data_IF_234856613203
#
_entry.id   IF_234856613203
#
_cell.length_a   1.000
_cell.length_b   1.000
_cell.length_c   1.000
_cell.angle_alpha   90.00
_cell.angle_beta   90.00
_cell.angle_gamma   90.00
#
_symmetry.space_group_name_H-M   'P 1'
#
loop_
_entity.id
_entity.type
_entity.pdbx_description
1 polymer ?
#
# COMPACT_ATOMS: atom_id res chain seq x y z
N UNK A 1 22.24 1.76 7.30
CA UNK A 1 20.85 1.43 8.58
C UNK A 1 19.23 0.71 8.68
N UNK A 2 18.93 1.21 6.90
CA UNK A 2 17.77 0.88 6.44
C UNK A 2 17.53 -0.12 5.02
N UNK A 3 17.01 -0.68 5.02
CA UNK A 3 16.48 -1.62 3.42
C UNK A 3 16.49 -0.42 2.73
N UNK A 4 15.34 0.28 2.99
CA UNK A 4 14.51 1.04 2.09
C UNK A 4 14.34 2.13 3.09
N UNK A 5 13.87 3.39 2.23
CA UNK A 5 13.40 4.89 3.11
C UNK A 5 12.32 5.10 1.41
N UNK A 6 11.15 5.71 2.14
CA UNK A 6 9.82 6.47 1.23
C UNK A 6 10.10 8.19 1.21
N UNK A 7 10.76 8.74 0.69
CA UNK A 7 10.63 10.27 0.62
C UNK A 7 9.27 10.90 -0.03
N UNK A 8 8.46 11.52 0.44
CA UNK A 8 7.84 12.63 -0.04
C UNK A 8 7.93 13.95 -0.99
N UNK A 9 6.52 13.87 -1.78
CA UNK A 9 7.26 14.99 -3.17
C UNK A 9 5.65 15.21 -2.73
N UNK A 10 5.52 16.77 -2.72
CA UNK A 10 4.42 17.17 -3.10
C UNK A 10 4.52 18.18 -4.60
N UNK A 11 3.18 17.78 -4.83
CA UNK A 11 2.63 18.98 -6.12
C UNK A 11 1.70 19.62 -5.86
N UNK A 12 1.67 20.60 -5.97
CA UNK A 12 0.72 22.16 -6.03
C UNK A 12 0.09 22.32 -7.70
N UNK A 13 -1.30 22.59 -8.05
CA UNK A 13 -1.94 22.88 -8.78
C UNK A 13 -2.91 23.88 -8.49
N UNK A 14 -2.93 25.22 -8.87
CA UNK A 14 -4.19 26.09 -8.57
C UNK A 14 -5.56 25.11 -9.34
N UNK A 15 -6.52 25.32 -8.40
CA UNK A 15 -7.97 24.76 -9.23
C UNK A 15 -8.76 25.48 -8.86
N UNK A 16 -9.97 25.76 -9.81
CA UNK A 16 -10.84 26.91 -9.84
C UNK A 16 -12.08 25.53 -10.14
N UNK A 17 -13.21 25.78 -9.37
CA UNK A 17 -13.91 24.66 -9.87
C UNK A 17 -14.74 23.55 -8.50
N UNK A 18 -15.71 22.53 -8.85
CA UNK A 18 -15.88 21.49 -7.91
C UNK A 18 -15.28 20.40 -7.66
N UNK A 19 -14.28 20.30 -6.87
CA UNK A 19 -13.49 19.47 -6.64
C UNK A 19 -14.23 17.90 -6.64
N UNK A 20 -15.66 17.90 -6.10
CA UNK A 20 -15.85 16.63 -6.58
C UNK A 20 -15.89 16.38 -7.28
N UNK A 21 -16.17 17.00 -9.10
CA UNK A 21 -16.27 16.81 -10.32
C UNK A 21 -15.13 16.12 -10.42
N UNK A 22 -14.05 16.71 -9.50
CA UNK A 22 -12.16 16.47 -10.15
C UNK A 22 -11.99 14.61 -9.04
N UNK A 23 -12.80 14.88 -8.26
CA UNK A 23 -13.04 12.93 -8.09
C UNK A 23 -13.59 11.95 -8.98
N UNK A 24 -15.15 12.32 -9.11
CA UNK A 24 -15.67 11.59 -10.39
C UNK A 24 -15.07 11.33 -11.46
N UNK A 25 -13.98 12.13 -12.00
CA UNK A 25 -13.22 12.46 -12.94
C UNK A 25 -12.02 10.87 -12.57
N UNK A 26 -11.49 11.45 -11.39
CA UNK A 26 -10.05 10.35 -10.78
C UNK A 26 -11.23 8.60 -10.89
N UNK A 27 -12.29 8.63 -10.49
CA UNK A 27 -13.04 7.39 -10.16
C UNK A 27 -13.19 6.71 -11.71
N UNK A 28 -12.90 7.35 -12.81
CA UNK A 28 -13.32 6.92 -14.04
C UNK A 28 -12.26 6.27 -14.85
N UNK A 29 -11.22 7.27 -14.26
CA UNK A 29 -9.99 6.90 -15.28
C UNK A 29 -9.16 6.00 -14.41
N UNK A 30 -9.13 5.76 -13.00
CA UNK A 30 -8.56 5.00 -12.10
C UNK A 30 -9.27 4.47 -11.36
N UNK A 31 -10.13 3.64 -12.02
CA UNK A 31 -11.19 2.72 -10.65
C UNK A 31 -10.08 1.93 -9.91
N UNK A 32 -10.27 1.82 -8.57
CA UNK A 32 -9.58 0.90 -7.86
C UNK A 32 -10.36 0.22 -6.60
N UNK A 33 -9.97 -0.46 -5.77
CA UNK A 33 -10.99 -1.16 -4.93
C UNK A 33 -11.28 0.16 -3.37
N UNK A 34 -10.35 1.14 -3.27
CA UNK A 34 -10.70 1.75 -2.56
C UNK A 34 -11.09 3.34 -3.08
N UNK A 35 -12.09 3.53 -3.10
CA UNK A 35 -12.66 5.16 -3.52
C UNK A 35 -12.95 5.99 -2.58
N UNK A 36 -12.21 6.49 -2.02
CA UNK A 36 -12.83 7.50 -0.84
C UNK A 36 -12.97 9.21 -1.14
N UNK A 37 -13.77 10.06 -0.60
CA UNK A 37 -13.61 11.34 -0.27
C UNK A 37 -14.18 11.89 0.85
N UNK A 38 -12.81 12.40 1.73
CA UNK A 38 -13.25 12.70 2.85
C UNK A 38 -13.97 14.42 2.76
N UNK A 39 -14.83 15.11 3.37
CA UNK A 39 -14.59 16.76 3.10
C UNK A 39 -14.60 16.81 5.20
N UNK A 40 -13.38 17.26 5.77
CA UNK A 40 -13.44 17.99 6.67
C UNK A 40 -13.70 19.98 6.34
N UNK A 41 -14.64 19.95 6.06
CA UNK A 41 -15.09 21.19 5.93
C UNK A 41 -14.00 22.51 5.70
N UNK A 42 -13.12 22.77 5.92
CA UNK A 42 -11.87 23.57 5.29
C UNK A 42 -10.77 23.18 4.43
N UNK A 43 -10.82 21.51 3.99
CA UNK A 43 -10.19 21.28 2.93
C UNK A 43 -10.77 19.70 2.81
N UNK A 44 -10.30 19.25 1.42
CA UNK A 44 -10.72 18.06 1.31
C UNK A 44 -9.89 16.88 1.00
N UNK A 45 -10.00 15.45 1.22
CA UNK A 45 -8.69 14.45 0.69
C UNK A 45 -9.88 13.54 0.00
N UNK A 46 -9.34 12.85 -1.23
CA UNK A 46 -9.74 12.31 -1.80
C UNK A 46 -8.96 11.40 -2.68
N UNK A 47 -9.08 10.54 -2.98
CA UNK A 47 -8.19 9.35 -3.95
C UNK A 47 -8.95 7.90 -4.06
N UNK A 48 -8.18 7.54 -5.00
CA UNK A 48 -8.75 5.77 -5.48
C UNK A 48 -7.00 5.19 -4.95
N UNK A 49 -6.93 4.13 -4.50
CA UNK A 49 -5.78 3.32 -3.71
C UNK A 49 -6.36 1.90 -4.12
N UNK A 50 -5.41 1.05 -4.61
CA UNK A 50 -5.02 -0.17 -4.95
C UNK A 50 -5.20 -0.92 -3.89
N UNK A 51 -4.07 -0.30 -2.97
CA UNK A 51 -3.61 -1.21 -1.47
C UNK A 51 -4.73 -1.51 -0.22
N UNK A 52 -4.54 -2.51 0.13
CA UNK A 52 -4.99 -2.86 1.53
C UNK A 52 -3.91 -2.44 2.70
N UNK A 53 -4.21 -1.48 3.42
CA UNK A 53 -3.08 -1.03 4.52
C UNK A 53 -3.70 -2.05 5.77
N UNK A 54 -5.06 -2.13 6.28
CA UNK A 54 -4.73 -3.16 7.07
C UNK A 54 -6.51 -3.17 6.99
N UNK A 55 -6.99 -4.51 7.12
CA UNK A 55 -8.36 -4.75 7.51
C UNK A 55 -8.46 -6.12 8.11
N UNK A 56 -9.61 -5.03 9.31
CA UNK A 56 -9.83 -6.36 10.40
C UNK A 56 -11.16 -6.72 10.40
N UNK A 57 -11.89 -8.05 10.21
CA UNK A 57 -13.14 -8.80 9.84
C UNK A 57 -12.50 -10.05 10.30
N UNK A 58 -14.23 -10.33 11.24
CA UNK A 58 -14.36 -11.89 11.45
C UNK A 58 -12.68 -12.50 12.58
N UNK A 59 -12.77 -11.60 13.46
CA UNK A 59 -11.61 -12.27 14.12
C UNK A 59 -10.01 -11.93 13.29
N UNK A 60 -10.16 -11.99 12.52
CA UNK A 60 -8.67 -11.53 11.14
C UNK A 60 -8.13 -10.04 11.12
N UNK A 61 -7.09 -10.41 11.24
CA UNK A 61 -6.66 -8.94 10.41
C UNK A 61 -5.44 -9.29 9.41
N UNK A 62 -6.19 -8.34 8.07
CA UNK A 62 -4.65 -8.90 7.21
C UNK A 62 -4.15 -7.73 6.89
N UNK A 63 -2.87 -7.49 5.62
CA UNK A 63 -2.31 -6.62 4.96
C UNK A 63 -1.90 -7.14 4.01
N UNK A 64 -2.64 -6.34 2.83
CA UNK A 64 -2.30 -7.01 1.35
C UNK A 64 -0.93 -5.93 0.57
N UNK A 65 0.43 -6.72 1.21
CA UNK A 65 1.64 -5.58 0.61
C UNK A 65 1.67 -5.46 -1.32
N UNK A 66 2.01 -4.93 -1.62
CA UNK A 66 2.27 -4.92 -3.35
C UNK A 66 3.22 -4.43 -3.40
N UNK A 67 4.37 -4.96 -4.32
CA UNK A 67 5.30 -4.56 -4.57
C UNK A 67 5.33 -5.19 -5.98
N UNK A 68 6.79 -4.83 -6.66
CA UNK A 68 6.91 -4.73 -8.08
C UNK A 68 5.87 -4.51 -8.87
N UNK A 69 5.56 -3.62 -10.06
CA UNK A 69 5.21 -3.00 -10.68
C UNK A 69 5.38 -2.76 -12.21
N UNK A 70 5.19 -3.98 -13.30
CA UNK A 70 5.10 -3.22 -14.16
C UNK A 70 3.64 -2.43 -14.92
N UNK A 71 4.38 -1.44 -15.75
CA UNK A 71 3.22 -0.35 -17.24
C UNK A 71 2.26 -1.87 -18.05
N UNK A 72 0.63 -2.01 -17.60
CA UNK A 72 -0.16 -2.67 -18.63
C UNK A 72 -0.51 -2.02 -19.44
N UNK A 73 -0.18 -2.31 -21.02
CA UNK A 73 -0.28 -2.36 -22.60
C UNK A 73 -1.38 -2.36 -22.79
N UNK A 74 -2.59 -3.44 -22.25
CA UNK A 74 -3.63 -4.30 -23.12
C UNK A 74 -3.43 -5.33 -24.02
N UNK A 75 -2.27 -5.33 -24.42
CA UNK A 75 -1.93 -6.60 -25.54
C UNK A 75 -1.50 -7.32 -24.46
N UNK A 76 -2.17 -8.58 -25.15
CA UNK A 76 -1.76 -10.19 -23.77
C UNK A 76 -0.56 -10.22 -23.98
N UNK A 77 0.47 -10.49 -25.17
CA UNK A 77 1.52 -11.02 -25.63
C UNK A 77 2.84 -10.11 -24.49
N UNK A 78 2.26 -8.60 -24.87
CA UNK A 78 3.43 -7.76 -24.21
C UNK A 78 3.31 -8.01 -22.79
N UNK A 79 1.90 -7.66 -22.20
CA UNK A 79 1.54 -7.94 -20.89
C UNK A 79 2.24 -9.21 -19.89
N UNK A 80 1.83 -10.03 -20.71
CA UNK A 80 2.62 -11.27 -20.52
C UNK A 80 4.45 -11.59 -20.68
N UNK A 81 4.84 -10.74 -21.35
CA UNK A 81 6.31 -10.65 -21.61
C UNK A 81 6.55 -9.67 -20.25
N UNK A 82 6.10 -8.94 -20.02
CA UNK A 82 6.24 -7.77 -19.23
C UNK A 82 6.05 -8.53 -17.76
N UNK A 83 4.81 -9.54 -16.97
CA UNK A 83 5.04 -10.17 -16.20
C UNK A 83 5.92 -10.98 -15.91
N UNK A 84 6.38 -11.70 -16.71
CA UNK A 84 7.62 -12.87 -16.51
C UNK A 84 8.96 -11.87 -16.36
N UNK A 85 9.42 -10.74 -16.85
CA UNK A 85 10.33 -9.96 -16.70
C UNK A 85 10.01 -9.66 -15.30
N UNK A 86 8.94 -9.32 -14.61
CA UNK A 86 8.64 -8.68 -13.25
C UNK A 86 8.76 -9.97 -12.21
N UNK A 87 8.23 -10.78 -12.55
CA UNK A 87 9.00 -12.13 -11.86
C UNK A 87 9.97 -12.51 -11.46
N UNK A 88 10.77 -11.94 -12.45
CA UNK A 88 12.27 -12.66 -12.76
C UNK A 88 13.40 -11.40 -12.47
N UNK A 89 12.80 -10.26 -11.88
CA UNK A 89 13.46 -8.88 -11.45
C UNK A 89 14.05 -9.23 -10.04
N UNK A 90 15.10 -9.64 -9.92
CA UNK A 90 15.65 -9.63 -8.55
C UNK A 90 15.71 -8.27 -7.48
N UNK A 91 15.57 -6.94 -7.62
CA UNK A 91 15.63 -6.37 -7.42
C UNK A 91 13.86 -5.60 -6.53
N UNK A 92 13.07 -5.83 -7.70
CA UNK A 92 11.65 -6.44 -7.29
C UNK A 92 11.08 -7.68 -6.51
N UNK A 93 11.67 -8.22 -6.46
CA UNK A 93 11.59 -9.60 -5.61
C UNK A 93 12.76 -9.34 -4.16
N UNK A 94 13.13 -8.97 -4.09
CA UNK A 94 13.94 -8.64 -2.77
C UNK A 94 13.09 -7.56 -1.87
N UNK A 95 12.73 -6.24 -2.72
CA UNK A 95 11.50 -5.74 -1.69
C UNK A 95 10.38 -6.25 -1.75
N UNK A 96 9.81 -7.16 -2.41
CA UNK A 96 8.38 -7.87 -2.16
C UNK A 96 8.86 -8.68 -1.15
N UNK A 97 9.53 -9.48 -1.10
CA UNK A 97 10.17 -10.43 0.54
C UNK A 97 10.01 -9.47 1.95
N UNK A 98 11.00 -8.07 1.39
CA UNK A 98 11.20 -7.03 2.64
C UNK A 98 9.77 -6.79 3.30
N UNK A 99 8.84 -6.68 2.20
CA UNK A 99 7.45 -5.81 2.78
C UNK A 99 6.62 -6.94 3.28
N UNK A 100 6.71 -8.35 2.74
CA UNK A 100 6.46 -9.66 3.28
C UNK A 100 6.74 -9.57 4.85
N UNK A 101 7.58 -9.85 5.18
CA UNK A 101 8.17 -9.58 5.98
C UNK A 101 8.11 -8.63 7.37
N UNK A 102 7.71 -7.18 6.93
CA UNK A 102 7.54 -6.12 7.71
C UNK A 102 6.20 -6.29 7.79
N UNK A 103 4.91 -6.26 6.59
CA UNK A 103 3.48 -6.96 7.38
C UNK A 103 3.23 -8.07 8.55
N UNK A 104 4.55 -9.25 8.14
CA UNK A 104 4.09 -10.13 9.22
C UNK A 104 4.71 -9.65 10.58
N UNK A 105 5.78 -9.35 10.90
CA UNK A 105 5.85 -8.09 11.50
C UNK A 105 4.67 -7.20 12.33
N UNK A 106 4.53 -6.17 11.22
CA UNK A 106 3.75 -5.39 11.96
C UNK A 106 2.58 -5.95 12.21
N UNK A 107 1.54 -7.10 12.22
CA UNK A 107 0.43 -7.99 12.16
C UNK A 107 0.89 -8.75 13.73
N UNK A 108 1.50 -9.42 13.82
CA UNK A 108 2.32 -10.27 15.15
C UNK A 108 2.29 -9.19 16.37
N UNK A 109 2.05 -8.00 16.56
CA UNK A 109 2.21 -7.01 17.66
C UNK A 109 0.29 -7.28 17.90
N UNK A 110 -0.65 -7.66 17.38
CA UNK A 110 -1.60 -7.58 17.60
C UNK A 110 -2.51 -9.30 16.94
N UNK A 111 -1.52 -10.24 16.39
CA UNK A 111 -2.43 -11.03 16.15
C UNK A 111 -1.41 -12.35 16.14
N UNK A 112 -1.95 -13.29 16.36
CA UNK A 112 -1.05 -14.77 16.51
C UNK A 112 -1.50 -15.56 15.18
N UNK A 113 -0.98 -16.79 14.96
CA UNK A 113 -0.76 -17.76 13.97
C UNK A 113 -1.04 -17.11 12.70
N UNK A 114 -0.06 -16.00 12.78
CA UNK A 114 0.54 -15.12 11.13
C UNK A 114 1.30 -16.02 10.37
N UNK A 115 0.45 -15.79 9.22
CA UNK A 115 0.64 -16.39 8.19
C UNK A 115 0.76 -15.67 6.70
N UNK A 116 1.23 -16.38 5.87
CA UNK A 116 0.82 -15.67 4.50
C UNK A 116 0.24 -16.27 3.66
N UNK A 117 -1.07 -16.05 3.10
CA UNK A 117 -2.08 -16.67 2.46
C UNK A 117 -1.82 -16.93 1.19
N UNK A 118 -1.56 -16.01 0.75
CA UNK A 118 -0.80 -15.94 -0.87
C UNK A 118 0.30 -15.49 -0.87
N UNK A 119 1.44 -15.57 -1.80
CA UNK A 119 2.58 -15.01 -2.07
C UNK A 119 2.89 -14.92 -3.31
N UNK A 120 3.49 -13.56 -4.24
CA UNK A 120 3.19 -13.00 -5.12
C UNK A 120 2.51 -13.52 -6.40
N UNK A 121 0.96 -12.83 -6.17
CA UNK A 121 0.17 -13.46 -7.22
C UNK A 121 0.33 -11.85 -7.87
N UNK A 122 0.10 -12.28 -9.48
CA UNK A 122 0.30 -11.31 -10.67
C UNK A 122 -1.53 -11.35 -9.97
N UNK A 123 -1.39 -9.71 -10.06
CA UNK A 123 -2.72 -8.77 -10.37
C UNK A 123 -2.56 -7.88 -11.43
N UNK A 124 -3.87 -7.96 -12.07
CA UNK A 124 -3.85 -7.05 -13.57
C UNK A 124 -4.80 -6.10 -12.90
N UNK A 125 -4.79 -4.45 -13.08
CA UNK A 125 -5.14 -3.13 -13.08
C UNK A 125 -5.53 -2.60 -14.42
N UNK A 126 -5.91 -1.29 -14.58
CA UNK A 126 -6.62 -0.87 -15.72
C UNK A 126 -5.32 -0.35 -16.09
N UNK A 127 -4.11 -0.03 -15.29
CA UNK A 127 -2.75 0.92 -16.17
C UNK A 127 -1.67 0.03 -15.75
N UNK A 128 -1.59 -0.91 -14.43
CA UNK A 128 -0.32 -1.54 -14.22
C UNK A 128 -0.65 -3.15 -13.89
N UNK A 129 0.33 -3.54 -13.87
CA UNK A 129 0.59 -4.76 -13.02
C UNK A 129 1.29 -4.87 -12.11
N UNK A 130 0.64 -5.45 -10.77
CA UNK A 130 1.57 -5.37 -9.65
C UNK A 130 1.73 -6.93 -9.34
N UNK A 131 2.51 -7.28 -8.20
CA UNK A 131 2.75 -8.15 -7.28
C UNK A 131 2.31 -8.15 -6.23
N UNK A 132 1.08 -9.39 -5.76
CA UNK A 132 0.76 -8.75 -4.91
C UNK A 132 0.68 -10.24 -3.96
N UNK A 133 0.93 -9.68 -1.96
CA UNK A 133 0.74 -10.91 -1.35
C UNK A 133 -0.24 -10.94 -0.12
N UNK A 134 -0.58 -11.64 0.20
CA UNK A 134 -1.23 -11.50 1.78
C UNK A 134 -0.75 -12.22 3.14
N UNK A 135 -0.67 -11.42 4.01
CA UNK A 135 -0.44 -11.62 5.40
C UNK A 135 -1.64 -11.42 6.34
N UNK A 136 -2.22 -12.46 6.96
CA UNK A 136 -2.90 -12.59 7.81
C UNK A 136 -2.37 -12.74 8.94
N UNK A 137 -3.70 -13.09 10.23
CA UNK A 137 -3.25 -13.59 11.54
C UNK A 137 -4.70 -13.60 12.02
N UNK A 138 -5.23 -14.29 13.35
CA UNK A 138 -6.34 -14.27 14.08
C UNK A 138 -6.03 -13.07 15.15
N UNK A 139 -7.10 -12.27 15.26
CA UNK A 139 -7.01 -11.44 16.78
C UNK A 139 -8.17 -12.20 17.75
N UNK A 140 -8.06 -11.74 19.10
CA UNK A 140 -8.39 -11.91 20.58
C UNK A 140 -9.63 -11.29 19.99
N UNK A 141 -10.99 -12.21 20.53
CA UNK A 141 -12.07 -11.43 20.06
C UNK A 141 -12.51 -9.82 21.08
N UNK A 142 -11.60 -10.03 22.24
CA UNK A 142 -11.58 -8.67 22.66
C UNK A 142 -10.69 -7.54 22.32
N UNK A 143 -9.90 -8.10 21.07
CA UNK A 143 -8.94 -6.85 20.32
C UNK A 143 -9.64 -5.98 19.57
N UNK A 144 -8.95 -4.55 19.92
CA UNK A 144 -9.37 -2.77 19.16
C UNK A 144 -8.85 -2.97 18.11
N UNK A 145 -10.59 -3.28 16.92
CA UNK A 145 -9.71 -3.13 15.58
C UNK A 145 -8.79 -1.72 15.21
N UNK A 146 -9.48 -0.52 15.78
CA UNK A 146 -8.91 0.52 15.92
C UNK A 146 -7.47 0.69 16.45
N UNK A 147 -7.20 0.13 17.47
CA UNK A 147 -5.74 -0.53 17.08
C UNK A 147 -4.93 -1.38 16.63
N UNK A 148 -5.73 -2.04 16.35
CA UNK A 148 -4.29 -2.59 15.61
C UNK A 148 -4.34 -2.48 13.94
N UNK A 149 -4.99 -1.07 13.69
CA UNK A 149 -4.74 -0.14 12.68
C UNK A 149 -3.02 0.61 13.11
N UNK A 150 -3.60 1.53 14.08
CA UNK A 150 -2.66 1.87 14.80
C UNK A 150 -1.06 1.52 14.98
N UNK A 151 -1.33 0.41 15.20
CA UNK A 151 -0.03 -0.33 15.69
C UNK A 151 0.94 -0.62 14.14
N UNK A 152 -0.27 -1.04 13.35
CA UNK A 152 -0.04 -1.31 11.99
C UNK A 152 0.80 -0.11 10.82
N UNK A 153 0.49 1.14 11.48
CA UNK A 153 0.47 2.41 10.59
C UNK A 153 1.94 2.69 11.00
N UNK A 154 2.51 3.46 9.93
CA UNK A 154 2.18 3.93 8.56
C UNK A 154 2.42 2.51 7.79
N UNK A 155 1.76 2.34 6.73
CA UNK A 155 2.34 1.19 5.59
C UNK A 155 3.75 1.18 5.55
N UNK A 156 4.59 0.09 5.35
CA UNK A 156 5.66 0.10 5.11
C UNK A 156 6.09 0.73 3.61
N UNK A 157 5.11 0.37 2.88
CA UNK A 157 5.15 0.96 1.13
C UNK A 157 5.12 2.60 1.27
N UNK A 158 4.79 3.23 2.46
CA UNK A 158 4.73 4.60 2.39
C UNK A 158 6.12 5.23 3.10
N UNK A 159 6.44 4.23 4.19
CA UNK A 159 7.96 4.43 5.02
C UNK A 159 9.04 3.85 4.48
N UNK A 160 9.86 2.95 5.10
CA UNK A 160 10.25 2.03 4.81
C UNK A 160 10.48 0.80 6.08
N UNK A 161 11.67 0.44 5.74
CA UNK A 161 12.11 -1.17 6.58
C UNK A 161 13.80 -0.55 7.06
N UNK A 162 14.13 -1.14 8.25
CA UNK A 162 13.23 -1.15 9.31
C UNK A 162 12.49 0.24 9.84
N UNK A 163 10.98 0.19 9.87
CA UNK A 163 10.11 1.11 9.78
C UNK A 163 10.46 2.24 10.47
N UNK A 164 11.00 1.99 12.03
CA UNK A 164 10.96 2.83 13.13
C UNK A 164 12.77 4.03 12.62
N UNK A 165 13.39 3.20 12.05
CA UNK A 165 14.63 3.90 11.44
C UNK A 165 14.71 4.33 10.28
N UNK A 166 13.92 3.80 9.32
CA UNK A 166 13.27 4.75 8.20
C UNK A 166 12.44 6.15 8.45
N UNK A 167 11.60 6.09 9.51
CA UNK A 167 10.93 7.59 9.80
C UNK A 167 11.84 8.27 10.68
N UNK A 168 12.56 7.81 11.33
CA UNK A 168 13.56 8.46 12.17
C UNK A 168 14.81 9.72 10.92
N UNK A 169 14.82 8.76 9.81
CA UNK A 169 15.63 9.47 8.99
C UNK A 169 14.78 10.34 7.83
N UNK A 170 13.43 10.03 7.65
CA UNK A 170 12.79 10.80 6.65
C UNK A 170 12.00 11.86 7.69
N UNK A 171 12.34 11.84 8.96
CA UNK A 171 11.89 12.94 10.00
C UNK A 171 13.26 14.44 9.70
N UNK A 172 14.51 13.34 9.48
CA UNK A 172 15.71 14.27 9.41
C UNK A 172 15.70 14.95 8.02
N UNK A 173 15.70 13.99 7.07
CA UNK A 173 15.19 14.72 5.73
C UNK A 173 14.46 15.62 5.43
N UNK A 174 13.33 15.11 5.95
CA UNK A 174 12.14 16.37 5.22
C UNK A 174 11.58 17.36 6.50
N UNK A 175 12.31 18.28 6.35
CA UNK A 175 12.58 19.60 7.65
C UNK A 175 11.35 20.08 7.36
N UNK A 176 11.20 20.43 5.78
CA UNK A 176 10.24 21.51 5.32
C UNK A 176 8.34 21.25 4.78
N UNK A 177 8.56 19.80 4.84
CA UNK A 177 7.52 18.91 4.20
C UNK A 177 6.59 18.25 5.43
N UNK A 178 6.67 18.63 6.48
CA UNK A 178 5.88 18.24 7.51
C UNK A 178 4.28 18.97 7.49
#
# INVERSE_FOLDING_TARGET
>A
DVFQIVLSRRFEQPFKGDDFKVYRALRSINPSPYLFYFDFGGFRIFGSSPETHCKVADGHASIDPIAGTAFRTGDVALDRQRTEALLADPKENAEHVMLVDLARNDLSRNAHDVQVDFYKEVQYYSHVIHLVSRVSGEIDADSNPVKTYIDTFPAGTLSGAPKVRAMQLITDIEKHNR
#
